data_IF_403141966580
#
_entry.id   IF_403141966580
#
_cell.length_a   1.000
_cell.length_b   1.000
_cell.length_c   1.000
_cell.angle_alpha   90.00
_cell.angle_beta   90.00
_cell.angle_gamma   90.00
#
_symmetry.space_group_name_H-M   'P 1'
#
loop_
_entity.id
_entity.type
_entity.pdbx_description
1 polymer ?
#
# COMPACT_ATOMS: atom_id res chain seq x y z
N UNK A 1 7.61 -13.91 10.78
CA UNK A 1 6.46 -12.98 10.14
C UNK A 1 5.44 -13.96 10.32
N UNK A 2 4.50 -13.31 10.99
CA UNK A 2 2.81 -14.03 10.98
C UNK A 2 1.96 -13.14 11.13
N UNK A 3 0.88 -13.83 10.66
CA UNK A 3 -0.48 -12.77 10.52
C UNK A 3 -2.14 -13.75 10.29
N UNK A 4 -2.84 -12.81 10.11
CA UNK A 4 -4.56 -13.22 9.58
C UNK A 4 -4.78 -12.55 8.59
N UNK A 5 -5.96 -13.60 7.54
CA UNK A 5 -6.77 -12.82 6.86
C UNK A 5 -8.38 -12.74 7.41
N UNK A 6 -8.63 -11.65 6.99
CA UNK A 6 -9.58 -11.32 7.83
C UNK A 6 -10.98 -11.25 6.68
N UNK A 7 -12.25 -12.09 5.91
CA UNK A 7 -12.96 -12.07 5.32
C UNK A 7 -14.04 -10.95 5.94
N UNK A 8 -14.36 -9.70 5.30
CA UNK A 8 -15.39 -8.36 5.61
C UNK A 8 -16.59 -8.87 4.07
N UNK A 9 -17.58 -8.16 4.36
CA UNK A 9 -19.26 -8.13 3.57
C UNK A 9 -18.39 -7.01 2.80
N UNK A 10 -17.83 -7.21 1.68
CA UNK A 10 -17.11 -5.93 0.77
C UNK A 10 -17.03 -7.05 -0.79
N UNK A 11 -17.31 -6.34 -1.84
CA UNK A 11 -17.57 -6.93 -3.04
C UNK A 11 -16.01 -7.03 -3.79
N UNK A 12 -15.01 -5.97 -3.52
CA UNK A 12 -13.88 -5.96 -3.45
C UNK A 12 -13.08 -4.87 -2.83
N UNK A 13 -11.87 -4.79 -2.89
CA UNK A 13 -11.13 -4.44 -2.24
C UNK A 13 -10.30 -4.74 -0.56
N UNK A 14 -9.25 -4.37 -0.46
CA UNK A 14 -8.35 -5.10 0.82
C UNK A 14 -7.94 -3.97 1.16
N UNK A 15 -7.77 -4.38 2.43
CA UNK A 15 -6.29 -3.49 3.01
C UNK A 15 -5.93 -4.24 3.93
N UNK A 16 -4.04 -4.58 3.83
CA UNK A 16 -2.83 -4.54 4.40
C UNK A 16 -2.64 -3.83 5.71
N UNK A 17 -2.78 -4.28 6.60
CA UNK A 17 -2.26 -3.95 8.24
C UNK A 17 -0.60 -4.73 8.99
N UNK A 18 0.37 -3.86 8.60
CA UNK A 18 1.72 -4.55 8.40
C UNK A 18 2.11 -3.30 9.68
N UNK A 19 2.72 -4.29 10.48
CA UNK A 19 3.93 -3.94 11.89
C UNK A 19 4.98 -4.31 11.64
N UNK A 20 6.00 -3.55 11.55
CA UNK A 20 7.48 -3.78 11.27
C UNK A 20 8.12 -3.42 12.71
N UNK A 21 8.90 -3.74 13.00
CA UNK A 21 10.03 -3.14 13.84
C UNK A 21 11.44 -3.20 12.66
N UNK A 22 11.83 -1.98 12.97
CA UNK A 22 12.55 -1.26 12.17
C UNK A 22 14.39 -0.66 13.25
N UNK A 23 15.36 -1.01 12.53
CA UNK A 23 16.87 -1.14 13.22
C UNK A 23 17.31 0.07 13.98
N UNK A 24 16.09 0.71 13.63
CA UNK A 24 16.10 3.08 13.85
C UNK A 24 15.13 3.16 14.54
N UNK A 25 15.03 4.19 15.51
CA UNK A 25 13.98 4.77 15.66
C UNK A 25 13.51 5.66 14.55
N UNK A 26 11.95 5.80 14.50
CA UNK A 26 11.67 6.71 13.36
C UNK A 26 10.16 7.42 13.77
N UNK A 27 9.59 8.48 12.97
CA UNK A 27 8.69 8.93 13.34
C UNK A 27 7.70 9.20 12.38
N UNK A 28 6.75 9.58 12.25
CA UNK A 28 5.67 9.53 11.15
C UNK A 28 5.71 9.93 10.54
N UNK A 29 6.31 11.42 10.32
CA UNK A 29 6.67 12.28 9.33
C UNK A 29 7.81 11.03 8.26
N UNK A 30 8.81 10.62 8.83
CA UNK A 30 9.98 10.15 8.05
C UNK A 30 9.54 9.03 7.25
N UNK A 31 8.47 8.04 7.86
CA UNK A 31 8.00 7.46 7.34
C UNK A 31 7.28 7.27 6.26
N UNK A 32 6.37 8.41 6.15
CA UNK A 32 5.38 8.93 5.36
C UNK A 32 6.37 9.73 4.10
N UNK A 33 6.88 10.30 4.20
CA UNK A 33 7.92 11.05 3.10
C UNK A 33 8.51 10.32 2.78
N UNK A 34 9.04 9.16 2.91
CA UNK A 34 9.92 7.91 2.33
C UNK A 34 8.85 6.77 1.67
N UNK A 35 7.42 6.77 1.71
CA UNK A 35 6.47 6.31 1.05
C UNK A 35 6.01 7.20 0.14
N UNK A 36 6.20 8.81 0.25
CA UNK A 36 5.98 9.68 -0.70
C UNK A 36 6.85 9.94 -1.95
N UNK A 37 8.17 9.80 -1.19
CA UNK A 37 9.67 9.54 -2.27
C UNK A 37 9.45 8.41 -3.58
N UNK A 38 9.25 7.50 -3.14
CA UNK A 38 9.33 6.06 -3.21
C UNK A 38 8.28 5.90 -4.42
N UNK A 39 6.79 6.30 -4.13
CA UNK A 39 5.59 6.54 -5.28
C UNK A 39 5.72 7.58 -6.13
N UNK A 40 6.19 8.55 -6.26
CA UNK A 40 6.28 9.59 -6.98
C UNK A 40 7.48 9.28 -8.05
N UNK A 41 8.46 8.34 -7.89
CA UNK A 41 9.99 8.01 -8.41
C UNK A 41 10.47 6.63 -8.74
N UNK A 42 11.47 5.96 -9.62
CA UNK A 42 11.84 4.59 -9.57
C UNK A 42 11.19 4.04 -10.14
N UNK A 43 11.40 2.14 -9.06
CA UNK A 43 10.82 1.47 -9.79
C UNK A 43 9.81 1.04 -9.12
N UNK A 44 9.03 1.77 -8.15
CA UNK A 44 7.34 1.67 -7.72
C UNK A 44 6.79 2.73 -8.60
N UNK A 45 7.04 3.79 -9.62
CA UNK A 45 5.88 4.30 -9.94
C UNK A 45 5.32 3.76 -10.80
N UNK A 46 3.92 4.26 -10.80
CA UNK A 46 2.64 3.85 -11.24
C UNK A 46 2.11 2.13 -10.41
N UNK A 47 2.92 2.05 -9.79
CA UNK A 47 2.81 0.39 -8.96
C UNK A 47 2.13 1.11 -7.50
N UNK A 48 2.82 1.84 -6.83
CA UNK A 48 2.69 2.66 -5.44
C UNK A 48 1.97 3.78 -5.29
N UNK A 49 0.76 4.54 -5.06
CA UNK A 49 0.39 5.02 -4.67
C UNK A 49 0.70 5.51 -3.46
N UNK A 50 0.79 6.95 -3.56
CA UNK A 50 0.75 7.60 -1.72
C UNK A 50 -0.47 8.79 -1.97
N UNK A 51 -1.44 8.38 -0.64
CA UNK A 51 -2.22 9.29 -0.22
C UNK A 51 -2.82 9.45 0.58
N UNK A 52 -3.63 11.40 1.22
CA UNK A 52 -3.37 11.81 2.72
C UNK A 52 -4.90 12.14 2.54
N UNK A 53 -5.82 11.42 1.82
CA UNK A 53 -7.09 11.28 1.63
C UNK A 53 -7.64 10.64 2.65
N UNK A 54 -8.65 10.70 3.40
CA UNK A 54 -9.30 9.37 3.73
C UNK A 54 -10.32 8.62 2.82
N UNK A 55 -9.62 7.29 2.77
CA UNK A 55 -10.52 5.82 1.88
C UNK A 55 -11.05 4.95 2.54
N UNK A 56 -11.95 4.86 1.53
CA UNK A 56 -12.84 3.26 2.26
C UNK A 56 -12.76 2.53 1.22
N UNK A 57 -13.23 1.30 1.40
CA UNK A 57 -12.89 -0.17 0.49
C UNK A 57 -13.25 0.08 -0.91
N UNK A 58 -14.24 0.88 -0.83
CA UNK A 58 -15.20 0.92 -2.57
C UNK A 58 -14.42 2.09 -3.33
N UNK A 59 -13.47 3.04 -2.70
CA UNK A 59 -12.59 4.13 -3.35
C UNK A 59 -11.56 3.41 -4.01
N UNK A 60 -11.56 2.50 -3.55
CA UNK A 60 -9.97 1.17 -4.23
C UNK A 60 -10.72 0.46 -5.81
N UNK A 61 -11.71 0.20 -5.37
CA UNK A 61 -12.41 -0.65 -6.61
C UNK A 61 -12.09 0.30 -8.18
N UNK A 62 -11.30 -0.74 -8.81
CA UNK A 62 -10.85 -0.70 -9.89
C UNK A 62 -9.69 0.09 -9.92
N UNK A 63 -9.02 0.24 -9.01
CA UNK A 63 -7.83 1.44 -9.12
C UNK A 63 -6.43 -0.04 -9.47
N UNK A 64 -5.93 1.09 -10.63
CA UNK A 64 -4.63 0.07 -11.07
C UNK A 64 -3.09 -0.17 -10.53
N UNK A 65 -3.32 0.40 -9.07
CA UNK A 65 -2.03 0.47 -8.47
C UNK A 65 -1.98 -0.83 -7.55
N UNK A 66 -0.85 -1.71 -7.72
CA UNK A 66 -0.81 -2.98 -6.80
C UNK A 66 -1.26 -2.52 -5.12
N UNK A 67 -0.24 -1.06 -4.68
CA UNK A 67 -1.03 -0.79 -3.02
C UNK A 67 -1.13 0.94 -3.05
N UNK A 68 -2.12 1.13 -2.28
CA UNK A 68 -2.44 2.84 -2.40
C UNK A 68 -1.34 2.63 -0.48
N UNK A 69 -0.79 3.47 -0.30
CA UNK A 69 -0.22 3.74 0.77
C UNK A 69 -0.98 4.56 1.54
N UNK A 70 -1.96 4.48 2.54
CA UNK A 70 -2.43 5.52 3.86
C UNK A 70 -1.86 6.06 5.13
N UNK A 71 -1.16 7.39 4.48
CA UNK A 71 -0.67 7.97 5.51
C UNK A 71 -1.57 8.43 6.24
N UNK A 72 -2.62 8.53 6.13
CA UNK A 72 -3.28 9.17 7.98
C UNK A 72 -3.26 7.86 8.63
N UNK A 73 -3.20 6.73 8.17
CA UNK A 73 -3.26 5.68 8.95
C UNK A 73 -2.01 5.17 9.47
N UNK A 74 -0.75 5.96 9.38
CA UNK A 74 0.58 5.76 9.83
C UNK A 74 0.53 5.57 11.22
N UNK A 75 1.08 4.82 12.19
CA UNK A 75 1.67 5.29 13.38
C UNK A 75 3.04 4.82 13.79
N UNK A 76 3.78 4.75 14.59
CA UNK A 76 5.08 5.00 15.18
C UNK A 76 5.58 5.09 16.61
N UNK A 77 5.93 4.27 17.17
CA UNK A 77 6.12 4.44 18.62
C UNK A 77 7.63 3.73 18.66
N UNK A 78 8.83 4.42 18.78
CA UNK A 78 10.32 4.06 18.81
C UNK A 78 10.61 3.74 17.35
N UNK A 79 11.03 2.02 17.73
CA UNK A 79 11.39 1.39 16.36
C UNK A 79 10.15 0.88 15.58
N UNK A 80 9.41 0.86 16.09
CA UNK A 80 8.00 -0.06 16.06
C UNK A 80 7.10 0.87 14.96
N UNK A 81 6.64 0.53 13.80
CA UNK A 81 5.81 1.50 12.82
C UNK A 81 4.58 0.23 12.16
N UNK A 82 3.82 1.14 11.75
CA UNK A 82 2.36 0.25 11.52
C UNK A 82 1.63 1.19 10.46
N UNK A 83 1.97 0.21 9.19
CA UNK A 83 1.50 1.21 7.78
C UNK A 83 0.58 0.10 7.61
N UNK A 84 -0.65 1.04 6.38
CA UNK A 84 -1.82 0.62 6.00
C UNK A 84 -1.36 1.09 4.31
N UNK A 85 -2.07 -0.52 3.91
CA UNK A 85 -2.13 -0.25 2.11
C UNK A 85 -3.12 -1.03 1.20
N UNK A 86 -4.16 -0.11 1.08
CA UNK A 86 -5.40 -0.50 -0.06
C UNK A 86 -4.42 -0.97 -1.36
N UNK A 87 -5.31 -2.12 -1.49
CA UNK A 87 -5.35 -2.51 -2.58
C UNK A 87 -6.97 -3.35 -3.40
N UNK A 88 -7.23 -2.95 -5.03
CA UNK A 88 -7.88 -4.25 -5.62
C UNK A 88 -7.33 -5.27 -5.86
N UNK A 89 -7.52 -6.30 -4.63
CA UNK A 89 -7.33 -7.60 -5.04
C UNK A 89 -7.69 -8.08 -6.63
N UNK A 90 -8.03 -7.86 -7.44
CA UNK A 90 -8.50 -8.60 -8.73
C UNK A 90 -7.62 -7.30 -9.91
N UNK A 91 -8.27 -5.80 -9.82
CA UNK A 91 -8.00 -5.03 -10.93
C UNK A 91 -6.25 -5.08 -10.72
N UNK A 92 -5.78 -4.63 -9.48
CA UNK A 92 -3.79 -4.19 -9.07
C UNK A 92 -3.23 -5.43 -9.82
N UNK A 93 -3.96 -6.47 -9.56
CA UNK A 93 -2.76 -8.03 -10.54
C UNK A 93 -2.96 -7.85 -11.59
N UNK A 94 -4.31 -7.91 -12.36
CA UNK A 94 -4.44 -7.86 -13.47
C UNK A 94 -3.25 -6.84 -14.07
N UNK A 95 -3.67 -5.70 -14.00
CA UNK A 95 -2.83 -4.79 -14.20
C UNK A 95 -1.12 -5.29 -14.79
N UNK A 96 -0.69 -6.25 -13.22
CA UNK A 96 0.56 -6.24 -13.36
C UNK A 96 0.93 -7.62 -14.28
N UNK A 97 -0.34 -8.10 -14.55
CA UNK A 97 0.03 -9.15 -15.47
C UNK A 97 0.22 -9.02 -17.09
N UNK A 98 -0.67 -7.40 -17.54
CA UNK A 98 -0.29 -6.71 -18.94
C UNK A 98 0.40 -6.15 -18.71
N UNK A 99 1.42 -5.37 -18.00
CA UNK A 99 2.63 -4.68 -17.82
C UNK A 99 3.77 -6.01 -17.92
N UNK A 100 3.56 -7.20 -17.28
CA UNK A 100 4.31 -8.52 -17.37
C UNK A 100 4.28 -8.81 -18.90
N UNK A 101 3.65 -9.15 -19.60
CA UNK A 101 3.28 -9.35 -21.03
C UNK A 101 3.93 -8.12 -21.66
N UNK A 102 3.58 -7.00 -21.72
CA UNK A 102 4.63 -6.16 -22.55
C UNK A 102 5.77 -6.56 -22.44
N UNK A 103 7.07 -6.15 -21.40
CA UNK A 103 7.84 -7.32 -20.94
C UNK A 103 8.22 -7.84 -21.94
N UNK A 104 7.69 -9.27 -21.79
CA UNK A 104 8.32 -10.04 -22.74
C UNK A 104 8.09 -10.04 -24.17
N UNK A 105 7.32 -9.34 -24.81
CA UNK A 105 6.51 -8.81 -26.27
C UNK A 105 8.37 -7.84 -26.50
#
# INVERSE_FOLDING_TARGET
>A
MDGISIRAPVADGSIVDLVVHLASEVDVDQVNSKFAEVADSGALEGILRYTDEPLVSTDIVGNPYSCTFDSDLTMANGHEVKVFGWYDNEWGYSCRLVDLLQRLL
#
